data_IF_281910655588
#
_entry.id   IF_281910655588
#
_cell.length_a   1.000
_cell.length_b   1.000
_cell.length_c   1.000
_cell.angle_alpha   90.00
_cell.angle_beta   90.00
_cell.angle_gamma   90.00
#
_symmetry.space_group_name_H-M   'P 1'
#
loop_
_entity.id
_entity.type
_entity.pdbx_description
1 polymer ?
#
# COMPACT_ATOMS: atom_id res chain seq x y z
N UNK A 1 -0.35 -9.71 18.72
CA UNK A 1 0.08 -8.72 17.47
C UNK A 1 -0.96 -8.13 17.44
N UNK A 2 -0.81 -6.21 17.48
CA UNK A 2 -1.56 -5.73 17.48
C UNK A 2 -1.46 -4.67 15.92
N UNK A 3 -2.20 -5.56 15.42
CA UNK A 3 -2.27 -4.75 13.70
C UNK A 3 -3.29 -3.46 13.75
N UNK A 4 -2.55 -2.69 13.24
CA UNK A 4 -3.61 -1.44 13.58
C UNK A 4 -3.54 -0.94 11.84
N UNK A 5 -5.17 -0.38 11.47
CA UNK A 5 -5.68 -0.31 10.55
C UNK A 5 -6.07 1.70 10.62
N UNK A 6 -5.68 2.27 9.30
CA UNK A 6 -5.35 3.41 9.04
C UNK A 6 -6.41 3.56 7.71
N UNK A 7 -7.13 4.32 7.38
CA UNK A 7 -7.83 4.62 6.43
C UNK A 7 -6.91 6.24 5.77
N UNK A 8 -6.46 6.87 4.91
CA UNK A 8 -6.23 7.73 4.95
C UNK A 8 -7.15 8.59 3.56
N UNK A 9 -7.28 9.78 3.90
CA UNK A 9 -7.84 10.51 2.51
C UNK A 9 -6.77 11.29 1.80
N UNK A 10 -7.21 11.96 0.78
CA UNK A 10 -5.94 12.48 0.05
C UNK A 10 -5.70 13.69 1.00
N UNK A 11 -4.26 13.95 0.87
CA UNK A 11 -3.42 14.90 1.38
C UNK A 11 -3.38 14.43 2.85
N UNK A 12 -3.99 13.46 2.81
CA UNK A 12 -3.59 13.03 4.93
C UNK A 12 -2.26 12.64 4.82
N UNK A 13 -1.73 12.76 6.05
CA UNK A 13 -0.55 12.16 6.24
C UNK A 13 -0.96 11.32 7.94
N UNK A 14 -0.13 10.25 7.88
CA UNK A 14 0.30 9.91 9.38
C UNK A 14 1.64 9.77 9.97
N UNK A 15 1.77 9.95 10.77
CA UNK A 15 3.57 9.73 11.33
C UNK A 15 3.50 8.56 12.17
N UNK A 16 4.11 7.32 12.28
CA UNK A 16 4.37 6.51 12.94
C UNK A 16 5.89 6.23 13.84
N UNK A 17 6.00 6.27 14.82
CA UNK A 17 7.12 6.00 15.78
C UNK A 17 7.24 4.15 16.16
N UNK A 18 8.90 3.60 15.26
CA UNK A 18 9.03 2.86 16.02
C UNK A 18 10.53 3.01 16.49
N UNK A 19 10.81 1.81 17.30
CA UNK A 19 12.04 1.65 17.76
C UNK A 19 13.12 0.43 17.04
N UNK A 20 12.16 -0.76 16.34
CA UNK A 20 12.40 -1.74 15.96
C UNK A 20 11.73 -1.75 13.82
N UNK A 21 11.40 -3.14 14.02
CA UNK A 21 10.83 -3.76 12.83
C UNK A 21 9.07 -2.69 12.63
N UNK A 22 8.75 -2.85 11.44
CA UNK A 22 7.94 -2.07 10.83
C UNK A 22 7.25 -2.96 9.73
N UNK A 23 6.03 -3.71 9.42
CA UNK A 23 5.55 -4.57 8.32
C UNK A 23 4.11 -4.01 8.00
N UNK A 24 4.30 -3.78 7.05
CA UNK A 24 2.87 -2.41 5.76
C UNK A 24 2.31 -2.98 5.34
N UNK A 25 1.19 -3.23 5.45
CA UNK A 25 0.01 -3.94 3.87
C UNK A 25 -0.47 -2.63 3.31
N UNK A 26 -0.54 -1.76 2.19
CA UNK A 26 -0.93 -0.49 1.67
C UNK A 26 -1.56 -1.38 0.86
N UNK A 27 -3.02 -1.45 0.14
CA UNK A 27 -3.85 -1.43 -0.84
C UNK A 27 -4.09 -0.60 -1.62
N UNK A 28 -3.48 0.51 -1.90
CA UNK A 28 -3.04 1.40 -3.17
C UNK A 28 -1.81 2.07 -2.99
N UNK A 29 -0.63 0.80 -4.16
CA UNK A 29 0.40 1.31 -3.74
C UNK A 29 1.02 2.75 -4.26
N UNK A 30 0.05 3.04 -5.38
CA UNK A 30 0.39 4.03 -6.49
C UNK A 30 -0.14 5.64 -5.55
N UNK A 31 -0.66 5.21 -4.93
CA UNK A 31 -1.27 6.70 -3.75
C UNK A 31 -1.13 7.34 -2.61
N UNK A 32 -0.18 6.57 -2.41
CA UNK A 32 0.54 6.68 -1.02
C UNK A 32 2.49 6.73 -1.28
N UNK A 33 3.11 8.14 -0.68
CA UNK A 33 4.39 8.36 -0.05
C UNK A 33 5.01 8.06 1.00
N UNK A 34 6.05 7.21 1.08
CA UNK A 34 6.76 7.05 2.23
C UNK A 34 7.95 7.78 2.64
N UNK A 35 7.90 8.16 3.25
CA UNK A 35 9.36 9.11 4.32
C UNK A 35 10.20 8.24 5.32
N UNK A 36 10.75 7.76 5.03
CA UNK A 36 11.20 6.68 6.49
C UNK A 36 12.31 7.86 6.78
N UNK A 37 12.45 8.10 8.27
CA UNK A 37 13.96 9.00 8.84
C UNK A 37 13.98 10.23 7.87
N UNK A 38 12.96 11.15 7.76
CA UNK A 38 13.29 12.02 6.74
C UNK A 38 13.53 11.98 5.45
N UNK A 39 14.16 10.43 4.95
CA UNK A 39 14.12 10.23 3.56
C UNK A 39 13.00 9.54 2.68
N UNK A 40 12.14 10.58 1.40
CA UNK A 40 11.62 10.07 0.91
C UNK A 40 11.88 8.64 -0.09
N UNK A 41 10.96 7.62 0.35
CA UNK A 41 11.50 6.27 -0.15
C UNK A 41 11.06 6.46 -1.60
N UNK A 42 10.47 7.37 -2.50
CA UNK A 42 9.77 7.00 -3.56
C UNK A 42 8.31 6.53 -4.04
N UNK A 43 8.06 6.23 -4.89
CA UNK A 43 6.88 5.27 -5.44
C UNK A 43 6.94 4.28 -4.98
N UNK A 44 6.16 3.00 -4.20
CA UNK A 44 6.14 2.25 -3.60
C UNK A 44 5.85 1.03 -4.77
N UNK A 45 4.58 1.40 -5.11
CA UNK A 45 4.27 0.64 -6.45
C UNK A 45 3.01 1.30 -7.35
N UNK A 46 2.93 0.95 -8.41
CA UNK A 46 2.11 1.50 -9.80
C UNK A 46 0.65 1.28 -9.87
N UNK A 47 -0.02 1.75 -10.00
CA UNK A 47 -1.27 2.07 -10.27
C UNK A 47 -2.45 0.82 -10.76
N UNK A 48 -3.34 0.07 -9.35
CA UNK A 48 -3.55 -1.78 -9.56
C UNK A 48 -3.26 -2.45 -9.06
N UNK A 49 -1.56 -2.09 -7.90
CA UNK A 49 -0.82 -2.58 -7.37
C UNK A 49 -1.43 -2.29 -6.14
N UNK A 50 -0.87 -3.56 -5.13
CA UNK A 50 -1.01 -3.53 -3.52
C UNK A 50 0.13 -4.57 -3.38
N UNK A 51 0.54 -3.42 -1.99
CA UNK A 51 1.88 -3.74 -0.91
C UNK A 51 1.58 -4.89 -0.24
N UNK A 52 1.93 -6.10 -0.77
CA UNK A 52 1.39 -7.71 0.42
C UNK A 52 2.17 -7.55 1.84
N UNK A 53 3.43 -6.69 1.52
CA UNK A 53 4.53 -6.81 2.84
C UNK A 53 5.56 -5.58 2.34
N UNK A 54 5.65 -5.07 3.31
CA UNK A 54 6.63 -3.83 3.41
C UNK A 54 7.27 -4.06 4.61
N UNK A 55 8.78 -4.62 5.17
CA UNK A 55 9.54 -4.56 6.19
C UNK A 55 10.21 -3.50 5.80
N UNK A 56 9.74 -2.51 6.76
CA UNK A 56 11.03 -1.59 7.26
C UNK A 56 11.72 -1.56 8.45
N UNK A 57 12.99 -0.96 8.54
CA UNK A 57 14.02 -0.95 10.30
C UNK A 57 13.98 0.40 10.08
N UNK A 58 15.43 0.41 11.07
CA UNK A 58 15.82 1.80 11.15
C UNK A 58 16.96 2.50 10.38
N UNK A 59 17.43 1.38 9.42
CA UNK A 59 18.00 1.56 8.22
C UNK A 59 17.50 1.59 6.91
N UNK A 60 16.65 1.13 6.95
CA UNK A 60 15.97 2.03 5.99
C UNK A 60 14.86 0.31 5.47
N UNK A 61 14.35 0.19 3.91
CA UNK A 61 13.03 -0.60 3.52
C UNK A 61 14.09 -2.05 3.68
N UNK A 62 13.78 -2.84 4.48
CA UNK A 62 14.54 -4.55 4.41
C UNK A 62 13.85 -5.15 3.17
N UNK A 63 12.68 -5.15 3.19
CA UNK A 63 11.90 -5.74 1.74
C UNK A 63 10.92 -5.19 1.58
N UNK A 64 10.32 -5.46 0.34
CA UNK A 64 8.51 -5.35 -0.48
C UNK A 64 8.52 -6.75 -1.49
N UNK A 65 7.18 -6.91 -1.08
CA UNK A 65 5.93 -7.82 -2.14
C UNK A 65 5.18 -6.95 -2.38
N UNK A 66 4.69 -6.84 -3.74
CA UNK A 66 3.90 -6.60 -4.56
C UNK A 66 2.84 -7.16 -5.45
N UNK A 67 1.92 -7.26 -5.22
CA UNK A 67 0.67 -7.62 -6.52
C UNK A 67 -0.36 -6.68 -7.06
N UNK A 68 -0.28 -7.34 -8.33
CA UNK A 68 -1.00 -6.40 -9.78
C UNK A 68 -2.38 -7.39 -9.17
N UNK A 69 -3.34 -6.53 -8.97
CA UNK A 69 -4.86 -6.69 -8.88
C UNK A 69 -5.34 -6.73 -10.50
N UNK A 70 -5.25 -7.69 -11.40
CA UNK A 70 -6.32 -7.68 -12.78
C UNK A 70 -7.75 -7.64 -12.05
N UNK A 71 -8.12 -6.20 -12.83
CA UNK A 71 -9.25 -6.25 -13.15
C UNK A 71 -9.73 -7.66 -13.93
N UNK A 72 -10.97 -8.59 -12.56
CA UNK A 72 -11.63 -9.48 -13.15
C UNK A 72 -12.38 -9.04 -14.29
N UNK A 73 -12.80 -10.02 -15.47
CA UNK A 73 -13.42 -9.30 -16.46
C UNK A 73 -15.14 -9.20 -15.60
N UNK A 74 -15.85 -8.21 -15.55
CA UNK A 74 -17.29 -8.21 -15.05
C UNK A 74 -17.55 -9.02 -15.61
N UNK A 75 -18.85 -10.19 -15.20
CA UNK A 75 -19.33 -11.13 -16.07
C UNK A 75 -20.57 -10.12 -16.78
N UNK A 76 -20.58 -10.29 -18.17
CA UNK A 76 -21.97 -9.28 -19.09
C UNK A 76 -22.66 -9.26 -18.97
N UNK A 77 -23.48 -8.02 -17.53
CA UNK A 77 -24.75 -7.72 -18.06
C UNK A 77 -25.78 -8.40 -18.99
N UNK A 78 -26.50 -9.24 -19.13
CA UNK A 78 -26.95 -9.80 -20.09
C UNK A 78 -28.31 -9.09 -20.57
N UNK A 79 -27.83 -7.72 -20.75
CA UNK A 79 -29.31 -6.64 -21.41
C UNK A 79 -30.08 -7.72 -22.49
N UNK A 80 -30.96 -8.35 -21.54
CA UNK A 80 -32.32 -9.08 -22.91
C UNK A 80 -33.23 -7.56 -23.24
N UNK A 81 -33.04 -7.59 -24.40
CA UNK A 81 -34.36 -6.44 -24.52
C UNK A 81 -35.32 -7.20 -24.74
N UNK A 82 -36.55 -6.86 -24.18
CA UNK A 82 -37.75 -7.40 -24.48
C UNK A 82 -38.44 -7.01 -25.66
#
# INVERSE_FOLDING_TARGET
ADTTEYLLAANEAISIKADSLLNFLVGNAAGIRFVINGNPAGILGEKGQVITRLLISPKGIVSKSVKQIKKEKMPNDSSTTY
#
